data_IF_247118000088
#
_entry.id   IF_247118000088
#
_cell.length_a   1.000
_cell.length_b   1.000
_cell.length_c   1.000
_cell.angle_alpha   90.00
_cell.angle_beta   90.00
_cell.angle_gamma   90.00
#
_symmetry.space_group_name_H-M   'P 1'
#
loop_
_entity.id
_entity.type
_entity.pdbx_description
1 polymer ?
#
# COMPACT_ATOMS: atom_id res chain seq x y z
N UNK A 1 0.19 -3.11 69.89
CA UNK A 1 2.05 -3.45 70.00
C UNK A 1 2.14 -4.59 68.87
N UNK A 2 2.95 -4.37 67.99
CA UNK A 2 3.61 -5.08 67.11
C UNK A 2 2.91 -6.86 66.79
N UNK A 3 2.74 -7.06 65.36
CA UNK A 3 2.79 -8.17 64.68
C UNK A 3 4.11 -7.12 63.29
N UNK A 4 4.96 -7.91 63.09
CA UNK A 4 5.73 -8.35 62.28
C UNK A 4 6.18 -10.03 61.86
N UNK A 5 5.99 -10.44 60.51
CA UNK A 5 6.59 -10.63 59.86
C UNK A 5 5.98 -11.70 58.33
N UNK A 6 6.55 -11.01 57.59
CA UNK A 6 6.15 -11.83 56.11
C UNK A 6 6.95 -12.66 56.15
N UNK A 7 6.57 -14.28 55.46
CA UNK A 7 7.79 -14.89 54.65
C UNK A 7 6.86 -14.99 53.18
N UNK A 8 7.75 -14.85 52.43
CA UNK A 8 7.16 -14.77 50.73
C UNK A 8 8.03 -16.72 50.52
N UNK A 9 7.39 -17.69 50.02
CA UNK A 9 8.12 -18.98 49.36
C UNK A 9 7.06 -19.07 48.08
N UNK A 10 8.24 -18.69 47.72
CA UNK A 10 9.65 -19.51 46.18
C UNK A 10 9.00 -20.17 46.17
N UNK A 11 8.79 -20.02 44.48
CA UNK A 11 8.84 -21.54 43.69
C UNK A 11 10.01 -22.50 43.78
N UNK A 12 9.74 -23.41 42.55
CA UNK A 12 10.71 -24.50 42.38
C UNK A 12 10.30 -25.54 41.21
N UNK A 13 10.59 -25.38 40.07
CA UNK A 13 10.25 -25.84 38.84
C UNK A 13 10.72 -27.57 38.90
N UNK A 14 10.20 -28.76 38.57
CA UNK A 14 10.67 -30.05 38.35
C UNK A 14 11.05 -30.06 36.94
N UNK A 15 11.98 -30.11 36.80
CA UNK A 15 13.02 -30.87 35.68
C UNK A 15 12.82 -32.31 35.48
N UNK A 16 12.25 -32.53 34.37
CA UNK A 16 13.06 -34.00 33.68
C UNK A 16 13.51 -34.23 32.57
N UNK A 17 14.86 -34.53 32.19
CA UNK A 17 15.51 -34.48 31.14
C UNK A 17 15.27 -36.01 30.44
N UNK A 18 15.27 -35.68 29.02
CA UNK A 18 15.55 -36.20 28.11
C UNK A 18 16.42 -38.00 28.46
N UNK A 19 16.18 -38.68 27.60
CA UNK A 19 16.88 -39.12 26.17
C UNK A 19 16.30 -40.45 25.32
N UNK A 20 16.24 -40.40 23.87
CA UNK A 20 16.61 -41.13 23.06
C UNK A 20 15.89 -40.89 21.90
N UNK A 21 15.99 -41.11 20.53
CA UNK A 21 17.22 -41.33 19.73
C UNK A 21 17.01 -41.61 18.14
N UNK A 22 17.46 -41.21 17.25
CA UNK A 22 17.13 -41.95 15.50
C UNK A 22 16.00 -41.19 15.13
N UNK A 23 16.36 -39.56 14.21
CA UNK A 23 15.13 -39.38 12.72
C UNK A 23 15.89 -40.82 11.88
N UNK A 24 14.94 -40.88 10.74
CA UNK A 24 14.86 -41.41 9.62
C UNK A 24 14.39 -42.77 9.09
N UNK A 25 13.51 -42.05 8.64
CA UNK A 25 12.65 -42.83 7.33
C UNK A 25 12.46 -44.49 7.43
N UNK A 26 10.98 -44.38 7.57
CA UNK A 26 10.29 -45.28 7.05
C UNK A 26 9.14 -44.98 5.90
N UNK A 27 9.49 -44.77 4.32
CA UNK A 27 8.61 -44.85 3.46
C UNK A 27 7.55 -46.01 3.47
N UNK A 28 6.27 -45.84 3.91
CA UNK A 28 5.50 -47.06 3.53
C UNK A 28 4.32 -46.23 3.33
N UNK A 29 4.08 -46.30 1.93
CA UNK A 29 3.25 -45.97 0.93
C UNK A 29 1.22 -45.42 1.46
N UNK A 30 1.62 -44.03 1.22
CA UNK A 30 -0.25 -43.46 1.80
C UNK A 30 -0.98 -44.27 0.33
N UNK A 31 -2.03 -45.36 0.59
CA UNK A 31 -2.92 -45.56 -0.58
C UNK A 31 -3.94 -45.64 0.41
N UNK A 32 -4.92 -45.15 0.96
CA UNK A 32 -6.51 -44.97 1.03
C UNK A 32 -7.06 -44.26 1.50
N UNK A 33 -7.88 -43.96 -0.41
CA UNK A 33 -8.48 -42.70 -0.19
C UNK A 33 -10.35 -42.78 0.87
N UNK A 34 -10.51 -41.84 0.89
CA UNK A 34 -11.84 -41.72 1.27
C UNK A 34 -12.51 -42.70 2.36
N UNK A 35 -12.88 -41.88 4.09
CA UNK A 35 -14.13 -41.94 4.18
C UNK A 35 -14.31 -40.48 5.14
N UNK A 36 -15.28 -39.84 4.88
CA UNK A 36 -16.05 -38.75 5.84
C UNK A 36 -15.47 -38.45 6.53
N UNK A 37 -14.86 -37.22 7.30
CA UNK A 37 -15.06 -36.26 7.92
C UNK A 37 -15.43 -34.51 7.91
N UNK A 38 -16.71 -34.18 6.88
CA UNK A 38 -17.25 -32.89 6.38
C UNK A 38 -17.50 -32.42 8.33
N UNK A 39 -16.48 -31.64 9.17
CA UNK A 39 -16.29 -31.55 9.98
C UNK A 39 -15.39 -29.89 10.29
N UNK A 40 -14.15 -29.69 9.76
CA UNK A 40 -13.15 -28.98 9.83
C UNK A 40 -13.20 -28.01 8.91
N UNK A 41 -13.99 -26.96 8.66
CA UNK A 41 -14.10 -26.19 7.34
C UNK A 41 -14.63 -24.75 8.17
N UNK A 42 -14.63 -24.83 9.15
CA UNK A 42 -15.70 -23.28 10.39
C UNK A 42 -14.41 -22.54 11.00
N UNK A 43 -13.48 -23.72 11.49
CA UNK A 43 -12.27 -23.43 12.77
C UNK A 43 -10.88 -22.68 11.50
N UNK A 44 -10.71 -23.12 10.37
CA UNK A 44 -9.76 -22.35 9.64
C UNK A 44 -10.25 -20.67 9.44
N UNK A 45 -10.88 -20.87 9.24
CA UNK A 45 -11.94 -19.54 8.74
C UNK A 45 -12.50 -18.22 10.14
N UNK A 46 -12.82 -18.78 11.02
CA UNK A 46 -12.59 -17.82 12.30
C UNK A 46 -11.43 -17.47 13.09
N UNK A 47 -9.79 -17.80 13.11
CA UNK A 47 -8.99 -17.53 13.44
C UNK A 47 -8.35 -16.48 12.32
N UNK A 48 -8.79 -16.17 10.91
CA UNK A 48 -8.25 -15.52 10.02
C UNK A 48 -8.84 -14.23 10.43
N UNK A 49 -10.43 -14.10 10.61
CA UNK A 49 -11.33 -12.56 10.61
C UNK A 49 -11.07 -12.26 11.64
N UNK A 50 -10.84 -12.76 13.20
CA UNK A 50 -10.73 -11.61 14.06
C UNK A 50 -8.78 -12.12 14.65
N UNK A 51 -8.04 -12.05 13.47
CA UNK A 51 -7.13 -11.92 13.74
C UNK A 51 -6.59 -10.76 12.51
N UNK A 52 -8.04 -11.20 11.55
CA UNK A 52 -7.50 -9.76 10.30
C UNK A 52 -8.26 -8.62 10.82
N UNK A 53 -9.09 -8.34 11.92
CA UNK A 53 -9.93 -7.30 13.16
C UNK A 53 -9.12 -6.90 13.49
N UNK A 54 -7.79 -7.22 14.49
CA UNK A 54 -6.90 -7.00 15.52
C UNK A 54 -5.84 -6.66 14.83
N UNK A 55 -5.33 -6.77 13.29
CA UNK A 55 -4.61 -6.33 12.69
C UNK A 55 -5.02 -4.92 12.26
N UNK A 56 -6.25 -4.83 11.74
CA UNK A 56 -6.87 -3.30 11.08
C UNK A 56 -6.49 -2.56 12.35
N UNK A 57 -7.15 -2.86 13.66
CA UNK A 57 -7.45 -2.16 15.03
C UNK A 57 -5.74 -1.38 15.22
N UNK A 58 -4.86 -2.47 15.38
CA UNK A 58 -3.80 -2.00 15.20
C UNK A 58 -3.13 -1.01 14.42
N UNK A 59 -3.39 -1.61 12.72
CA UNK A 59 -2.80 -0.66 12.08
C UNK A 59 -3.79 0.92 11.95
N UNK A 60 -4.74 1.13 12.34
CA UNK A 60 -5.85 2.72 13.13
C UNK A 60 -5.16 2.88 14.12
N UNK A 61 -4.61 2.33 15.29
CA UNK A 61 -3.66 2.72 16.66
C UNK A 61 -2.63 3.61 15.70
N UNK A 62 -1.61 2.63 15.04
CA UNK A 62 -0.56 2.98 14.72
C UNK A 62 -0.68 4.77 13.61
N UNK A 63 -1.66 4.46 12.73
CA UNK A 63 -1.71 5.83 11.96
C UNK A 63 -2.08 7.02 12.77
N UNK A 64 -2.98 7.04 14.32
CA UNK A 64 -2.90 7.72 14.54
C UNK A 64 -1.86 8.37 15.69
N UNK A 65 -1.18 7.58 16.12
CA UNK A 65 -0.04 7.46 16.96
C UNK A 65 0.72 8.41 15.92
N UNK A 66 1.03 8.11 14.77
CA UNK A 66 1.47 9.00 13.30
C UNK A 66 1.22 10.55 13.36
N UNK A 67 -0.37 10.52 13.40
CA UNK A 67 -1.10 11.66 13.11
C UNK A 67 -0.69 12.53 14.60
N UNK A 68 -0.87 12.05 15.82
CA UNK A 68 -0.41 13.13 16.92
C UNK A 68 1.01 13.53 16.97
N UNK A 69 1.96 13.01 16.21
CA UNK A 69 2.99 12.77 16.11
C UNK A 69 3.85 14.04 15.35
N UNK A 70 2.71 13.95 14.22
CA UNK A 70 2.79 15.38 13.20
C UNK A 70 1.84 16.56 13.92
N UNK A 71 1.53 16.38 14.51
CA UNK A 71 0.49 17.11 15.44
C UNK A 71 1.28 18.16 16.10
N UNK A 72 1.78 17.24 16.94
CA UNK A 72 2.95 18.01 17.91
C UNK A 72 4.14 18.58 17.13
N UNK A 73 4.28 18.05 16.12
CA UNK A 73 5.47 18.63 14.77
C UNK A 73 5.57 20.39 15.10
N UNK A 74 6.07 21.34 16.09
CA UNK A 74 6.69 22.58 16.28
C UNK A 74 6.76 23.02 14.63
N UNK A 75 7.47 22.20 13.59
CA UNK A 75 7.90 22.29 12.17
C UNK A 75 6.34 22.91 11.39
N UNK A 76 5.56 21.53 11.58
CA UNK A 76 4.79 21.82 11.03
C UNK A 76 3.41 23.08 11.24
N UNK A 77 3.60 23.10 12.29
CA UNK A 77 2.40 24.17 13.22
C UNK A 77 3.29 25.46 12.58
N UNK A 78 4.48 25.61 12.43
CA UNK A 78 5.03 26.92 12.35
C UNK A 78 4.79 26.99 10.57
N UNK A 79 4.55 25.94 9.34
CA UNK A 79 4.42 26.12 8.25
C UNK A 79 2.68 26.38 7.81
N UNK A 80 1.84 25.42 8.99
CA UNK A 80 0.67 26.11 9.13
C UNK A 80 0.32 27.65 9.06
N UNK A 81 1.08 28.29 10.41
CA UNK A 81 0.93 29.76 10.43
C UNK A 81 1.15 30.29 9.88
N UNK A 82 2.21 30.05 8.90
CA UNK A 82 3.16 30.89 8.23
C UNK A 82 2.35 31.17 6.91
N UNK A 83 1.66 29.76 5.90
CA UNK A 83 0.40 29.61 4.91
C UNK A 83 -0.71 30.44 5.32
N UNK A 84 -1.51 30.67 6.77
CA UNK A 84 -2.95 30.97 6.87
C UNK A 84 -2.51 32.25 6.69
N UNK A 85 -1.23 33.25 7.76
CA UNK A 85 -0.64 34.73 7.32
C UNK A 85 -0.85 35.07 5.79
N UNK A 86 -0.30 33.92 5.45
CA UNK A 86 0.14 34.60 3.79
C UNK A 86 -0.94 34.58 2.99
N UNK A 87 -1.90 33.60 3.10
CA UNK A 87 -3.18 33.60 2.56
C UNK A 87 -3.71 34.57 2.70
N UNK A 88 -4.03 35.56 4.52
CA UNK A 88 -4.78 36.69 4.75
C UNK A 88 -4.07 37.83 4.65
N UNK A 89 -3.18 37.81 3.84
CA UNK A 89 -1.94 39.11 3.67
C UNK A 89 -2.44 39.30 2.09
N UNK A 90 -2.08 38.01 1.28
CA UNK A 90 -3.09 37.46 -0.23
C UNK A 90 -4.47 38.32 -0.35
N UNK A 91 -4.89 37.91 0.34
CA UNK A 91 -6.40 38.15 1.08
C UNK A 91 -7.05 39.77 0.96
N UNK A 92 -5.78 40.60 1.78
CA UNK A 92 -6.25 41.97 2.38
C UNK A 92 -5.51 42.78 1.14
N UNK A 93 -4.62 42.23 0.11
CA UNK A 93 -4.01 43.60 -0.70
C UNK A 93 -4.27 42.83 -2.03
N UNK A 94 -5.38 41.98 -2.07
CA UNK A 94 -5.91 41.61 -3.16
C UNK A 94 -4.74 40.80 -4.14
N UNK A 95 -3.86 39.99 -3.57
CA UNK A 95 -2.42 39.77 -4.45
C UNK A 95 -2.52 38.06 -4.71
N UNK A 96 -2.02 37.79 -6.45
CA UNK A 96 -2.15 36.41 -6.33
C UNK A 96 -0.92 35.97 -5.80
N UNK A 97 -0.75 34.37 -5.76
CA UNK A 97 0.78 34.14 -5.70
C UNK A 97 1.31 34.22 -7.41
N UNK A 98 0.71 34.65 -8.39
CA UNK A 98 1.54 34.77 -9.32
C UNK A 98 2.37 36.31 -8.83
N UNK A 99 1.55 37.14 -8.41
CA UNK A 99 2.05 38.41 -8.39
C UNK A 99 2.99 38.66 -6.94
N UNK A 100 3.09 37.67 -6.18
CA UNK A 100 4.41 37.45 -5.00
C UNK A 100 5.38 36.53 -5.75
N UNK A 101 5.29 35.60 -6.70
CA UNK A 101 6.12 34.85 -7.21
C UNK A 101 7.00 36.31 -7.76
N UNK A 102 6.22 37.12 -8.83
CA UNK A 102 6.89 38.49 -9.33
C UNK A 102 7.57 39.32 -8.71
N UNK A 103 7.17 39.14 -7.73
CA UNK A 103 7.88 40.20 -6.76
C UNK A 103 9.29 39.75 -6.06
N UNK A 104 9.08 38.40 -5.89
CA UNK A 104 10.50 37.52 -5.25
C UNK A 104 11.24 37.26 -6.14
N UNK A 105 10.70 36.74 -7.41
CA UNK A 105 11.53 36.46 -8.21
C UNK A 105 11.27 36.73 -10.02
N UNK A 106 11.26 38.03 -10.30
CA UNK A 106 11.10 38.52 -11.56
C UNK A 106 11.63 37.60 -12.56
N UNK A 107 12.63 37.27 -12.34
CA UNK A 107 13.32 36.50 -13.87
C UNK A 107 12.49 35.03 -14.49
N UNK A 108 12.22 34.45 -13.39
CA UNK A 108 11.17 33.61 -13.50
C UNK A 108 9.78 34.06 -14.45
N UNK A 109 9.35 34.74 -14.12
CA UNK A 109 8.39 35.32 -15.24
C UNK A 109 8.75 35.38 -16.85
N UNK A 110 9.85 35.60 -16.93
CA UNK A 110 10.62 35.58 -18.42
C UNK A 110 10.62 34.25 -19.06
N UNK A 111 10.86 32.95 -18.51
CA UNK A 111 11.20 31.89 -19.06
C UNK A 111 9.40 31.39 -19.57
N UNK A 112 8.30 32.35 -19.41
CA UNK A 112 7.37 31.21 -19.97
C UNK A 112 6.81 31.67 -21.37
N UNK A 113 8.01 32.79 -21.54
CA UNK A 113 7.81 33.26 -23.11
C UNK A 113 8.84 32.12 -24.63
N UNK A 114 8.25 30.65 -23.88
CA UNK A 114 9.14 30.18 -24.87
C UNK A 114 7.95 29.53 -26.02
N UNK A 115 7.28 29.72 -26.90
CA UNK A 115 6.80 28.78 -28.22
C UNK A 115 5.18 28.76 -27.70
N UNK A 116 5.09 29.99 -28.02
CA UNK A 116 3.12 29.66 -28.50
C UNK A 116 2.98 29.13 -29.95
N UNK A 117 2.94 28.01 -29.91
CA UNK A 117 2.70 27.10 -31.64
C UNK A 117 1.51 26.09 -30.81
N UNK A 118 0.41 26.00 -31.52
CA UNK A 118 -0.58 25.21 -31.33
C UNK A 118 -0.26 23.61 -31.85
N UNK A 119 0.05 22.64 -30.80
CA UNK A 119 0.60 21.41 -30.74
C UNK A 119 -0.78 20.89 -31.00
N UNK A 120 -1.01 20.77 -32.24
CA UNK A 120 -2.04 19.72 -32.92
C UNK A 120 -1.69 18.79 -32.40
N UNK A 121 -2.24 18.24 -31.52
CA UNK A 121 -2.33 17.03 -31.18
C UNK A 121 -2.88 15.80 -32.01
N UNK A 122 -1.93 14.91 -32.54
CA UNK A 122 -2.05 14.01 -33.71
C UNK A 122 -3.25 12.99 -33.20
N UNK A 123 -4.05 13.22 -33.97
CA UNK A 123 -5.63 11.89 -33.60
C UNK A 123 -5.05 10.79 -32.88
N UNK A 124 -5.22 10.15 -32.18
CA UNK A 124 -4.69 9.22 -31.12
C UNK A 124 -5.73 8.08 -32.38
N UNK A 125 -4.29 7.13 -32.74
CA UNK A 125 -4.77 5.79 -33.71
C UNK A 125 -5.48 4.57 -32.93
N UNK A 126 -6.69 4.48 -32.96
CA UNK A 126 -7.02 2.79 -32.08
C UNK A 126 -5.71 1.92 -32.64
N UNK A 127 -5.41 1.27 -31.57
CA UNK A 127 -4.34 -0.32 -31.57
C UNK A 127 -5.25 -0.95 -30.92
N UNK A 128 -5.54 -2.29 -32.14
CA UNK A 128 -6.34 -3.31 -32.23
C UNK A 128 -4.89 -4.28 -31.29
N UNK A 129 -5.16 -5.12 -29.83
CA UNK A 129 -4.47 -6.03 -29.56
C UNK A 129 -5.48 -7.68 -29.66
N UNK A 130 -4.73 -8.34 -29.75
CA UNK A 130 -5.21 -9.83 -29.96
C UNK A 130 -4.33 -11.06 -28.96
N UNK A 131 -5.20 -11.07 -27.70
CA UNK A 131 -4.39 -12.49 -26.84
C UNK A 131 -4.80 -13.70 -27.39
N UNK A 132 -3.12 -14.41 -27.70
CA UNK A 132 -3.25 -16.13 -28.11
C UNK A 132 -3.61 -16.61 -27.52
N UNK A 133 -3.49 -16.29 -26.30
CA UNK A 133 -3.82 -17.48 -24.66
C UNK A 133 -5.40 -17.64 -24.77
N UNK A 134 -6.06 -16.58 -24.43
CA UNK A 134 -7.40 -16.23 -24.53
C UNK A 134 -8.29 -15.76 -25.41
N UNK A 135 -7.88 -15.76 -26.89
CA UNK A 135 -8.55 -14.90 -27.71
C UNK A 135 -9.26 -13.89 -27.61
N UNK A 136 -8.93 -13.17 -26.72
CA UNK A 136 -9.62 -11.60 -26.45
C UNK A 136 -9.27 -10.74 -27.26
N UNK A 137 -9.67 -9.92 -28.30
CA UNK A 137 -9.46 -8.55 -28.84
C UNK A 137 -9.75 -7.07 -27.65
N UNK A 138 -8.90 -6.46 -27.50
CA UNK A 138 -8.74 -5.54 -27.06
C UNK A 138 -8.94 -3.84 -27.85
N UNK A 139 -9.43 -3.58 -28.49
CA UNK A 139 -9.56 -2.16 -29.11
C UNK A 139 -9.27 -0.31 -28.15
N UNK A 140 -8.20 -0.40 -28.48
CA UNK A 140 -7.66 0.84 -27.47
C UNK A 140 -7.13 2.08 -28.28
N UNK A 141 -7.60 3.45 -27.88
CA UNK A 141 -6.97 4.88 -28.63
C UNK A 141 -5.84 5.33 -27.49
N UNK A 142 -5.37 3.96 -26.82
CA UNK A 142 -4.69 4.67 -25.85
C UNK A 142 -4.08 3.50 -24.78
N UNK A 143 -3.13 3.67 -23.63
CA UNK A 143 -2.56 2.79 -23.07
C UNK A 143 -3.48 2.54 -21.64
N UNK A 144 -4.54 3.41 -20.82
CA UNK A 144 -5.80 3.54 -20.16
C UNK A 144 -6.89 2.41 -20.61
N UNK A 145 -6.72 1.21 -20.92
CA UNK A 145 -7.66 -0.08 -20.88
C UNK A 145 -7.20 -1.14 -19.65
N UNK A 146 -8.21 -1.47 -19.25
CA UNK A 146 -7.91 -2.22 -17.52
C UNK A 146 -7.57 -3.85 -18.19
N UNK A 147 -8.34 -4.28 -19.37
CA UNK A 147 -7.62 -5.40 -19.82
C UNK A 147 -5.98 -5.46 -20.47
N UNK A 148 -5.79 -4.32 -21.41
CA UNK A 148 -4.31 -4.52 -21.70
C UNK A 148 -3.29 -4.43 -20.22
N UNK A 149 -3.87 -3.61 -19.48
CA UNK A 149 -2.99 -3.56 -18.05
C UNK A 149 -2.92 -4.56 -17.50
N UNK A 150 -3.80 -5.67 -17.80
CA UNK A 150 -3.81 -6.86 -16.61
C UNK A 150 -3.02 -7.75 -17.38
N UNK A 151 -3.22 -7.57 -18.95
CA UNK A 151 -2.45 -8.46 -19.66
C UNK A 151 -0.86 -8.44 -19.74
N UNK A 152 -0.22 -6.90 -19.33
CA UNK A 152 0.83 -6.81 -19.44
C UNK A 152 1.47 -7.01 -18.27
N UNK A 153 0.91 -7.28 -16.84
CA UNK A 153 0.85 -7.94 -16.00
C UNK A 153 0.87 -8.99 -15.76
N UNK A 154 0.31 -9.66 -16.48
CA UNK A 154 0.25 -11.02 -16.33
C UNK A 154 1.76 -11.72 -17.61
N UNK A 155 1.62 -11.18 -18.75
CA UNK A 155 2.69 -11.61 -19.82
C UNK A 155 3.95 -10.98 -20.34
N UNK A 156 3.96 -10.02 -19.34
CA UNK A 156 5.19 -8.88 -19.45
C UNK A 156 4.41 -7.66 -20.83
N UNK A 157 5.26 -6.26 -20.87
CA UNK A 157 4.59 -5.27 -21.78
C UNK A 157 4.73 -6.00 -22.55
N UNK A 158 6.69 -6.10 -23.32
CA UNK A 158 6.92 -6.44 -24.60
C UNK A 158 6.29 -7.43 -25.44
N UNK A 159 5.93 -8.46 -24.60
CA UNK A 159 5.50 -9.75 -24.82
C UNK A 159 3.60 -8.92 -25.87
N UNK A 160 2.81 -8.61 -24.75
CA UNK A 160 2.10 -7.97 -25.20
C UNK A 160 1.95 -6.57 -26.35
N UNK A 161 3.09 -6.10 -26.19
CA UNK A 161 2.59 -4.96 -27.47
C UNK A 161 3.33 -5.52 -28.51
N UNK A 162 3.79 -6.92 -28.83
CA UNK A 162 3.77 -7.66 -29.98
C UNK A 162 2.54 -8.39 -30.74
N UNK A 163 1.60 -8.14 -29.58
CA UNK A 163 0.23 -8.68 -29.79
C UNK A 163 -0.38 -7.82 -30.33
N UNK A 164 -0.40 -6.60 -31.01
CA UNK A 164 -0.42 -5.81 -32.25
C UNK A 164 -1.03 -5.65 -33.18
N UNK A 165 -2.23 -6.00 -33.31
CA UNK A 165 -2.43 -6.05 -34.66
C UNK A 165 -2.51 -4.64 -35.70
N UNK A 166 -1.83 -4.75 -36.83
CA UNK A 166 -1.86 -3.81 -37.65
C UNK A 166 -2.73 -3.32 -38.88
#
# INVERSE_FOLDING_TARGET
MIRRKVQVSSWKPQAEGKTERANQSDSFVSSFYWADNSHYIVGVYYLSRLAEFRAAEKALQEQLAQLETLKNDAGLKKEIEFEQKLQDLMGTYGKSLRDIIAILDPSSSTSLVASAGPKRRRARVVKVYQNPHTGELIETKGGNHRGLKAWKEQYGVDTVDSWLRA
#
